data_IF_375677786476
#
_entry.id   IF_375677786476
#
_cell.length_a   1.000
_cell.length_b   1.000
_cell.length_c   1.000
_cell.angle_alpha   90.00
_cell.angle_beta   90.00
_cell.angle_gamma   90.00
#
_symmetry.space_group_name_H-M   'P 1'
#
loop_
_entity.id
_entity.type
_entity.pdbx_description
1 polymer ?
#
# COMPACT_ATOMS: atom_id res chain seq x y z
N UNK A 1 -1.39 -7.27 14.97
CA UNK A 1 -2.72 -7.55 15.02
C UNK A 1 -3.76 -6.42 13.84
N UNK A 2 -3.18 -5.48 14.23
CA UNK A 2 -3.67 -4.33 12.94
C UNK A 2 -3.53 -4.63 11.56
N UNK A 3 -2.07 -5.45 11.77
CA UNK A 3 -1.17 -5.60 9.96
C UNK A 3 -2.05 -6.71 9.64
N UNK A 4 -2.90 -7.51 9.91
CA UNK A 4 -3.45 -8.36 9.72
C UNK A 4 -5.14 -8.21 9.06
N UNK A 5 -5.67 -6.90 9.77
CA UNK A 5 -7.14 -6.38 9.31
C UNK A 5 -6.57 -5.64 7.93
N UNK A 6 -5.53 -4.84 7.96
CA UNK A 6 -4.85 -4.01 6.54
C UNK A 6 -4.66 -4.86 5.60
N UNK A 7 -3.57 -6.14 5.96
CA UNK A 7 -3.81 -7.32 4.70
C UNK A 7 -5.07 -7.33 4.11
N UNK A 8 -6.28 -8.01 4.61
CA UNK A 8 -7.35 -8.79 4.77
C UNK A 8 -8.07 -7.14 3.65
N UNK A 9 -7.75 -5.91 4.15
CA UNK A 9 -8.59 -4.72 3.54
C UNK A 9 -8.20 -4.75 2.22
N UNK A 10 -7.10 -4.72 1.92
CA UNK A 10 -6.33 -4.62 0.43
C UNK A 10 -7.06 -5.65 -0.38
N UNK A 11 -6.74 -6.87 -0.09
CA UNK A 11 -7.04 -7.78 -0.69
C UNK A 11 -8.66 -7.88 -0.70
N UNK A 12 -9.42 -7.78 -0.23
CA UNK A 12 -10.96 -7.53 -0.80
C UNK A 12 -11.15 -5.96 -1.43
N UNK A 13 -10.38 -4.86 -1.38
CA UNK A 13 -10.66 -3.94 -2.25
C UNK A 13 -10.14 -3.76 -3.36
N UNK A 14 -9.23 -4.89 -4.10
CA UNK A 14 -8.18 -5.83 -5.12
C UNK A 14 -9.73 -6.39 -5.71
N UNK A 15 -10.31 -6.85 -4.77
CA UNK A 15 -11.02 -8.27 -5.51
C UNK A 15 -12.39 -7.05 -5.85
N UNK A 16 -12.56 -6.46 -5.59
CA UNK A 16 -14.05 -5.09 -5.48
C UNK A 16 -14.05 -4.88 -6.84
N UNK A 17 -12.52 -3.91 -6.84
CA UNK A 17 -11.44 -3.39 -7.94
C UNK A 17 -11.94 -3.88 -9.16
N UNK A 18 -11.50 -5.34 -9.20
CA UNK A 18 -11.58 -6.31 -10.48
C UNK A 18 -12.82 -6.63 -10.91
N UNK A 19 -13.84 -6.67 -10.21
CA UNK A 19 -15.10 -7.37 -9.91
C UNK A 19 -16.37 -6.38 -10.74
N UNK A 20 -15.95 -5.11 -10.60
CA UNK A 20 -16.61 -3.73 -10.90
C UNK A 20 -15.94 -2.56 -10.75
N UNK A 21 -16.70 -1.84 -12.18
CA UNK A 21 -15.65 -0.70 -12.45
C UNK A 21 -15.89 0.26 -12.09
N UNK A 22 -15.30 0.30 -10.33
CA UNK A 22 -15.30 1.48 -9.52
C UNK A 22 -14.82 2.74 -10.24
N UNK A 23 -15.09 3.78 -10.16
CA UNK A 23 -14.59 5.26 -9.82
C UNK A 23 -13.25 5.28 -8.83
N UNK A 24 -11.90 4.94 -8.68
CA UNK A 24 -10.98 4.99 -7.54
C UNK A 24 -11.37 6.13 -6.60
N UNK A 25 -12.07 7.19 -7.01
CA UNK A 25 -11.74 8.52 -6.89
C UNK A 25 -13.20 8.04 -5.39
N UNK A 26 -13.92 7.96 -5.93
CA UNK A 26 -15.19 7.79 -5.41
C UNK A 26 -15.16 6.26 -4.04
N UNK A 27 -14.53 5.38 -4.86
CA UNK A 27 -14.34 4.59 -3.49
C UNK A 27 -13.46 4.48 -2.54
N UNK A 28 -12.47 5.60 -2.80
CA UNK A 28 -11.67 6.28 -1.71
C UNK A 28 -12.49 6.84 -0.28
N UNK A 29 -13.39 8.06 -1.65
CA UNK A 29 -14.19 8.91 -0.80
C UNK A 29 -15.56 8.44 0.12
N UNK A 30 -15.70 6.83 0.02
CA UNK A 30 -16.73 6.41 0.65
C UNK A 30 -15.87 5.77 2.10
N UNK A 31 -14.37 5.31 1.95
CA UNK A 31 -13.75 4.67 2.66
C UNK A 31 -13.03 6.11 3.84
N UNK A 32 -12.99 6.99 2.98
CA UNK A 32 -12.64 7.95 3.87
C UNK A 32 -14.00 8.70 4.90
N UNK A 33 -15.22 8.16 4.25
CA UNK A 33 -16.73 8.86 4.62
C UNK A 33 -17.20 8.04 6.20
N UNK A 34 -16.06 6.56 5.78
CA UNK A 34 -16.67 5.32 7.12
C UNK A 34 -15.57 5.81 7.89
N UNK A 35 -14.51 5.96 7.48
CA UNK A 35 -13.32 6.33 8.68
C UNK A 35 -13.64 7.44 9.71
N UNK A 36 -14.24 8.52 8.84
CA UNK A 36 -14.79 9.65 9.65
C UNK A 36 -15.54 9.40 10.56
N UNK A 37 -16.80 8.57 10.12
CA UNK A 37 -18.06 8.42 10.93
C UNK A 37 -17.77 7.24 12.09
N UNK A 38 -16.66 6.05 11.88
CA UNK A 38 -16.23 5.57 13.11
C UNK A 38 -15.46 6.25 14.15
N UNK A 39 -14.58 7.41 13.57
CA UNK A 39 -13.64 7.68 14.58
C UNK A 39 -14.76 9.06 15.13
N UNK A 40 -15.28 9.53 14.52
CA UNK A 40 -16.48 10.26 15.55
C UNK A 40 -17.16 10.11 16.33
N UNK A 41 -17.55 8.51 16.16
CA UNK A 41 -18.18 7.65 17.17
C UNK A 41 -16.95 7.38 18.38
N UNK A 42 -16.01 6.76 17.92
CA UNK A 42 -15.19 6.43 18.72
C UNK A 42 -14.34 7.46 19.88
N UNK A 43 -14.65 8.70 19.40
CA UNK A 43 -13.99 9.41 19.69
C UNK A 43 -14.99 9.90 21.26
N UNK A 44 -16.13 9.66 21.43
CA UNK A 44 -17.19 9.92 22.44
C UNK A 44 -16.80 8.88 24.14
N UNK A 45 -16.40 7.52 23.41
CA UNK A 45 -16.01 6.87 24.52
C UNK A 45 -14.70 6.80 25.14
N UNK A 46 -13.48 7.68 24.18
CA UNK A 46 -12.29 7.83 24.37
C UNK A 46 -11.92 9.30 25.05
N UNK A 47 -13.06 9.96 24.91
CA UNK A 47 -13.14 11.07 25.98
C UNK A 47 -13.51 10.92 27.41
N UNK A 48 -13.95 10.10 27.90
CA UNK A 48 -14.57 9.48 29.12
C UNK A 48 -13.83 8.82 29.71
N UNK A 49 -12.47 8.40 28.77
CA UNK A 49 -11.93 7.36 29.44
C UNK A 49 -10.20 8.50 30.11
N UNK A 50 -10.43 7.96 31.34
CA UNK A 50 -9.30 8.62 32.60
C UNK A 50 -8.30 7.44 32.21
N UNK A 51 -6.89 8.13 31.45
CA UNK A 51 -5.60 7.43 31.67
C UNK A 51 -4.75 8.09 32.71
N UNK A 52 -3.70 7.54 33.35
CA UNK A 52 -2.67 8.21 34.07
C UNK A 52 -1.13 8.90 33.51
N UNK A 53 -0.85 9.97 33.56
CA UNK A 53 -0.08 10.67 33.03
C UNK A 53 1.38 10.46 32.59
N UNK A 54 1.39 8.98 32.61
CA UNK A 54 2.35 8.34 31.47
C UNK A 54 1.58 8.48 29.91
N UNK A 55 -0.12 8.44 29.66
CA UNK A 55 -0.53 8.42 28.22
C UNK A 55 -0.98 9.86 28.59
N UNK A 56 -1.67 10.92 29.02
CA UNK A 56 -1.73 12.04 29.07
C UNK A 56 -1.24 13.07 29.85
N UNK A 57 -1.02 14.19 29.25
CA UNK A 57 -0.51 15.18 29.56
C UNK A 57 -1.54 16.36 29.96
N UNK A 58 -2.78 16.22 29.58
CA UNK A 58 -3.72 17.22 30.03
C UNK A 58 -3.98 17.02 31.31
N UNK A 59 -4.49 18.50 31.94
CA UNK A 59 -4.96 18.43 33.62
C UNK A 59 -5.71 17.77 33.56
N UNK A 60 -6.38 17.30 32.70
CA UNK A 60 -7.83 16.39 33.18
C UNK A 60 -7.83 15.04 32.95
N UNK A 61 -7.00 14.37 32.25
CA UNK A 61 -6.33 13.18 32.39
C UNK A 61 -6.83 12.69 31.49
N UNK A 62 -7.97 12.93 30.44
CA UNK A 62 -8.82 12.59 29.60
C UNK A 62 -7.57 12.11 28.42
N UNK A 63 -8.19 10.93 27.84
CA UNK A 63 -7.58 9.61 26.82
C UNK A 63 -7.37 10.96 25.33
N UNK A 64 -8.50 12.03 25.16
CA UNK A 64 -9.09 12.82 24.01
C UNK A 64 -9.43 13.40 24.31
N UNK A 65 -9.12 14.68 24.01
CA UNK A 65 -9.70 15.64 24.06
C UNK A 65 -9.98 16.74 23.03
N UNK A 66 -11.22 16.57 22.43
CA UNK A 66 -11.30 17.22 21.18
C UNK A 66 -11.21 19.18 21.29
N UNK A 67 -12.17 19.10 22.49
CA UNK A 67 -12.43 20.31 22.64
C UNK A 67 -11.15 21.52 22.86
N UNK A 68 -10.19 20.81 23.58
CA UNK A 68 -9.14 21.56 23.93
C UNK A 68 -8.27 21.37 22.47
N UNK A 69 -8.04 20.42 22.11
CA UNK A 69 -7.59 20.59 20.64
C UNK A 69 -8.33 21.43 19.92
N UNK A 70 -9.60 21.55 19.53
CA UNK A 70 -10.47 22.52 18.88
C UNK A 70 -10.30 23.98 18.90
N UNK A 71 -10.08 24.22 20.06
CA UNK A 71 -9.70 25.05 20.68
C UNK A 71 -7.79 26.21 20.37
N UNK A 72 -6.97 24.94 20.85
CA UNK A 72 -5.79 25.42 20.40
C UNK A 72 -5.29 25.38 18.46
N UNK A 73 -6.09 24.64 17.87
CA UNK A 73 -6.35 24.80 16.66
C UNK A 73 -6.46 25.95 15.79
N UNK A 74 -7.49 26.96 16.78
CA UNK A 74 -8.48 27.92 16.44
C UNK A 74 -7.63 29.55 17.31
N UNK A 75 -6.53 29.18 18.40
CA UNK A 75 -5.61 30.01 18.94
C UNK A 75 -3.95 30.10 17.81
N UNK A 76 -3.79 28.82 17.17
CA UNK A 76 -2.45 29.04 16.66
C UNK A 76 -2.74 28.57 15.16
N UNK A 77 -2.80 28.92 13.91
CA UNK A 77 -3.19 28.99 12.76
C UNK A 77 -2.35 28.17 12.05
N UNK A 78 -0.86 27.90 12.40
CA UNK A 78 -0.25 27.26 11.81
C UNK A 78 -0.06 25.93 12.15
N UNK A 79 -0.88 25.63 13.71
CA UNK A 79 -1.13 23.79 13.78
C UNK A 79 -2.70 23.69 12.58
N UNK A 80 -3.22 24.72 12.41
CA UNK A 80 -4.72 23.96 11.15
C UNK A 80 -3.97 23.86 10.06
N UNK A 81 -3.06 24.82 9.64
CA UNK A 81 -2.18 24.79 8.06
C UNK A 81 -1.50 23.52 8.21
N UNK A 82 -0.84 22.88 8.89
CA UNK A 82 -0.13 21.61 9.11
C UNK A 82 -1.05 20.61 9.26
N UNK A 83 -2.19 20.33 9.94
CA UNK A 83 -3.26 19.82 9.82
C UNK A 83 -3.79 19.47 8.68
N UNK A 84 -4.13 20.82 7.75
CA UNK A 84 -4.75 20.77 6.46
C UNK A 84 -3.90 19.89 5.78
N UNK A 85 -2.52 20.45 5.83
CA UNK A 85 -1.35 19.80 4.47
C UNK A 85 -1.61 18.48 4.59
N UNK A 86 -1.24 17.77 6.01
CA UNK A 86 -1.61 16.26 6.24
C UNK A 86 -2.43 15.46 5.21
N UNK A 87 -3.80 16.37 5.93
CA UNK A 87 -5.23 16.14 4.89
C UNK A 87 -5.05 15.70 3.80
N UNK A 88 -4.32 16.71 3.11
CA UNK A 88 -4.92 16.53 1.91
C UNK A 88 -3.79 15.94 0.85
N UNK A 89 -2.80 15.69 1.59
CA UNK A 89 -1.36 14.52 1.82
C UNK A 89 -1.76 12.98 1.75
N UNK A 90 -2.28 12.98 2.50
CA UNK A 90 -2.84 11.35 3.04
C UNK A 90 -4.36 10.72 1.84
N UNK A 91 -5.03 12.51 0.99
CA UNK A 91 -6.07 11.70 1.10
C UNK A 91 -5.57 11.65 -0.86
N UNK A 92 -4.67 12.57 -1.29
CA UNK A 92 -4.12 12.28 -2.52
C UNK A 92 -2.92 10.87 -2.73
N UNK A 93 -2.50 10.63 -1.35
CA UNK A 93 -1.57 9.13 -1.27
C UNK A 93 -2.73 8.07 -1.40
N UNK A 94 -3.86 8.10 -0.81
CA UNK A 94 -4.65 6.78 -0.51
C UNK A 94 -5.26 7.29 -2.43
N UNK A 95 -6.22 8.19 -3.34
CA UNK A 95 -6.11 8.19 -4.32
C UNK A 95 -5.19 7.56 -5.13
N UNK A 96 -4.09 7.74 -5.17
CA UNK A 96 -3.23 7.34 -5.99
C UNK A 96 -2.83 6.02 -5.86
N UNK A 97 -2.70 5.30 -4.57
CA UNK A 97 -2.78 4.10 -4.01
C UNK A 97 -3.82 3.19 -4.86
N UNK A 98 -5.12 3.55 -4.53
CA UNK A 98 -5.89 2.87 -4.96
C UNK A 98 -5.57 2.88 -7.05
N UNK A 99 -5.40 4.02 -7.67
CA UNK A 99 -5.27 4.48 -8.96
C UNK A 99 -4.53 3.62 -9.36
N UNK A 100 -3.36 3.00 -9.06
CA UNK A 100 -2.29 2.17 -9.13
C UNK A 100 -2.91 0.63 -8.97
N UNK A 101 -3.38 0.76 -7.83
CA UNK A 101 -4.22 -0.90 -7.74
C UNK A 101 -4.62 -1.13 -8.54
N UNK A 102 -5.92 -0.44 -8.69
CA UNK A 102 -6.38 -0.22 -10.35
C UNK A 102 -5.80 -0.91 -12.01
N UNK A 103 -4.77 -0.36 -11.76
CA UNK A 103 -4.06 -0.51 -13.17
C UNK A 103 -2.82 -1.32 -13.25
N UNK A 104 -2.25 -1.73 -12.05
CA UNK A 104 -1.18 -2.40 -12.18
C UNK A 104 -0.94 -3.44 -11.03
N UNK A 105 -2.44 -3.51 -10.33
CA UNK A 105 -2.23 -4.62 -8.63
C UNK A 105 -2.07 -4.42 -7.51
N UNK A 106 -2.54 -4.75 -6.33
CA UNK A 106 -1.93 -4.40 -5.29
C UNK A 106 -0.79 -4.71 -4.73
N UNK A 107 -0.15 -5.71 -5.59
CA UNK A 107 1.67 -6.08 -5.43
C UNK A 107 2.58 -4.71 -5.34
N UNK A 108 1.92 -4.00 -6.75
CA UNK A 108 2.72 -2.72 -6.73
C UNK A 108 2.26 -1.48 -5.92
N UNK A 109 1.23 -1.20 -4.85
CA UNK A 109 0.75 -1.07 -4.14
C UNK A 109 1.88 -1.20 -3.03
N UNK A 110 1.97 -2.32 -2.12
CA UNK A 110 2.99 -2.61 -1.27
C UNK A 110 4.65 -2.18 -1.39
N UNK A 111 4.77 -2.53 -2.82
CA UNK A 111 5.99 -1.45 -3.59
C UNK A 111 6.23 -0.20 -2.80
N UNK A 112 4.83 0.44 -3.26
CA UNK A 112 4.71 1.55 -2.91
C UNK A 112 5.18 2.36 -1.61
N UNK A 113 4.09 1.27 -0.50
CA UNK A 113 4.59 1.87 0.67
C UNK A 113 5.98 1.23 0.93
N UNK A 114 6.70 0.14 0.70
CA UNK A 114 8.16 -0.22 0.72
C UNK A 114 8.61 0.98 0.44
N UNK A 115 8.69 1.90 -0.53
CA UNK A 115 9.41 3.18 -1.51
C UNK A 115 9.43 4.01 -0.56
N UNK A 116 7.82 4.44 -0.02
CA UNK A 116 7.77 5.71 1.16
C UNK A 116 8.79 5.67 2.55
N UNK A 117 8.52 4.13 3.25
CA UNK A 117 9.47 4.45 4.01
C UNK A 117 10.77 4.25 4.10
N UNK A 118 11.49 4.02 2.64
CA UNK A 118 12.98 4.43 2.45
C UNK A 118 13.04 5.56 2.12
N UNK A 119 12.33 6.24 1.55
CA UNK A 119 12.08 7.57 0.93
C UNK A 119 12.58 8.93 2.49
N UNK A 120 11.50 8.19 3.48
CA UNK A 120 11.66 8.78 5.11
C UNK A 120 13.03 8.82 5.64
N UNK A 121 13.49 7.17 5.74
CA UNK A 121 14.79 7.20 6.04
C UNK A 121 15.80 7.98 5.39
N UNK A 122 16.04 7.96 3.76
CA UNK A 122 16.89 8.67 3.76
C UNK A 122 17.09 10.14 3.52
N UNK A 123 15.72 10.97 3.55
CA UNK A 123 15.75 12.35 4.17
C UNK A 123 16.67 12.45 5.18
N UNK A 124 15.81 11.31 6.59
CA UNK A 124 15.71 11.53 7.69
C UNK A 124 17.28 11.80 8.60
N UNK A 125 18.48 11.17 7.17
CA UNK A 125 19.93 10.97 7.97
C UNK A 125 19.96 12.28 8.10
N UNK A 126 20.28 13.21 6.37
CA UNK A 126 20.92 14.73 6.40
C UNK A 126 19.90 15.38 7.30
N UNK A 127 18.49 15.12 7.25
CA UNK A 127 17.89 16.13 7.78
C UNK A 127 17.71 16.58 9.54
N UNK A 128 17.94 15.33 10.00
CA UNK A 128 17.27 15.11 11.31
C UNK A 128 18.62 14.59 11.96
N UNK A 129 19.68 14.48 11.33
CA UNK A 129 21.34 14.05 12.09
C UNK A 129 21.10 12.42 12.76
N UNK A 130 20.34 11.76 12.12
CA UNK A 130 20.24 10.45 12.76
C UNK A 130 21.71 8.87 12.29
N UNK A 131 22.00 8.38 13.23
CA UNK A 131 23.09 7.48 13.33
C UNK A 131 22.63 6.48 12.05
N UNK A 132 24.21 6.31 11.35
CA UNK A 132 23.82 5.35 9.90
C UNK A 132 23.92 4.31 10.32
N UNK A 133 22.52 3.52 10.39
CA UNK A 133 22.84 2.16 10.81
C UNK A 133 22.83 1.07 9.61
N UNK A 134 24.19 0.82 8.92
CA UNK A 134 24.58 -0.42 7.51
C UNK A 134 23.43 -1.50 7.62
N UNK A 135 22.83 -2.19 8.65
CA UNK A 135 22.16 -3.20 8.46
C UNK A 135 20.52 -2.80 8.03
N UNK A 136 20.13 -1.49 8.22
CA UNK A 136 19.07 -0.80 7.62
C UNK A 136 19.16 -0.75 5.97
N UNK A 137 20.46 -0.51 5.67
CA UNK A 137 20.27 -0.33 3.90
C UNK A 137 20.35 -1.89 3.69
N UNK A 138 21.06 -2.79 4.46
CA UNK A 138 20.83 -4.47 3.71
C UNK A 138 19.45 -4.66 3.74
N UNK A 139 19.18 -4.47 4.95
CA UNK A 139 16.99 -4.89 4.78
C UNK A 139 16.16 -4.18 3.47
N UNK A 140 16.54 -2.82 3.20
CA UNK A 140 16.18 -2.18 2.23
C UNK A 140 16.34 -2.86 0.84
N UNK A 141 17.49 -3.03 0.58
CA UNK A 141 18.18 -4.10 -0.50
C UNK A 141 17.53 -5.96 -0.86
N UNK A 142 17.29 -6.29 0.47
CA UNK A 142 16.55 -6.89 1.20
C UNK A 142 15.12 -7.06 0.13
N UNK A 143 14.85 -6.06 0.44
CA UNK A 143 13.14 -5.67 0.22
C UNK A 143 13.27 -5.52 -1.12
N UNK A 144 14.19 -4.85 -2.17
CA UNK A 144 14.38 -4.56 -3.50
C UNK A 144 14.60 -5.77 -4.07
N UNK A 145 15.09 -6.46 -3.97
CA UNK A 145 15.41 -7.68 -4.34
C UNK A 145 14.31 -8.35 -4.11
N UNK A 146 13.74 -8.73 -2.69
CA UNK A 146 12.58 -9.61 -3.50
C UNK A 146 11.30 -9.14 -4.02
N UNK A 147 11.40 -7.75 -4.41
CA UNK A 147 10.33 -7.39 -5.32
C UNK A 147 10.77 -7.56 -6.79
N UNK A 148 11.92 -7.59 -7.02
CA UNK A 148 12.32 -7.82 -8.13
C UNK A 148 11.84 -9.47 -8.72
N UNK A 149 12.16 -10.33 -7.68
CA UNK A 149 11.98 -11.81 -7.31
C UNK A 149 10.12 -12.16 -7.47
N UNK A 150 9.79 -11.42 -7.15
CA UNK A 150 8.19 -11.32 -6.85
C UNK A 150 7.50 -10.82 -8.46
N UNK A 151 8.38 -9.49 -8.58
CA UNK A 151 7.75 -9.42 -10.14
C UNK A 151 8.29 -10.02 -11.19
N UNK A 152 8.74 -11.34 -11.10
CA UNK A 152 9.22 -12.17 -12.23
C UNK A 152 9.85 -11.56 -13.20
N UNK A 153 10.55 -10.53 -12.56
CA UNK A 153 11.65 -9.91 -13.59
C UNK A 153 13.10 -10.63 -13.54
N UNK A 154 13.65 -11.00 -12.73
CA UNK A 154 14.59 -11.44 -12.71
C UNK A 154 14.34 -13.90 -12.20
N UNK A 155 13.51 -13.63 -11.87
CA UNK A 155 13.21 -15.37 -12.05
C UNK A 155 12.27 -15.76 -13.05
N UNK A 156 11.14 -15.36 -14.04
CA UNK A 156 10.31 -15.58 -15.01
C UNK A 156 11.65 -16.14 -16.13
N UNK A 157 12.20 -14.60 -16.63
CA UNK A 157 13.41 -15.32 -17.70
C UNK A 157 14.26 -15.77 -17.44
N UNK A 158 14.83 -16.16 -16.67
CA UNK A 158 15.92 -16.85 -15.98
C UNK A 158 15.50 -18.42 -16.03
N UNK A 159 14.45 -18.28 -15.38
CA UNK A 159 14.07 -19.86 -15.47
C UNK A 159 13.34 -20.27 -16.85
N UNK A 160 12.69 -19.65 -17.14
CA UNK A 160 12.49 -19.56 -18.76
C UNK A 160 13.56 -19.68 -19.57
N UNK A 161 14.81 -19.45 -19.51
CA UNK A 161 15.94 -19.62 -20.06
C UNK A 161 16.68 -20.39 -19.86
N UNK A 162 16.85 -21.32 -18.48
CA UNK A 162 17.81 -22.33 -17.92
C UNK A 162 16.86 -23.97 -17.76
N UNK A 163 15.20 -23.75 -17.47
CA UNK A 163 14.75 -24.61 -17.59
C UNK A 163 13.67 -25.31 -18.60
N UNK A 164 13.13 -24.60 -19.67
CA UNK A 164 12.70 -24.87 -20.42
C UNK A 164 13.08 -25.33 -21.84
N UNK A 165 14.24 -24.77 -22.37
CA UNK A 165 15.82 -25.90 -23.06
C UNK A 165 15.77 -27.18 -22.77
N UNK A 166 15.61 -27.02 -21.53
CA UNK A 166 16.22 -28.52 -20.89
C UNK A 166 14.66 -29.56 -21.27
N UNK A 167 13.83 -29.16 -21.61
CA UNK A 167 12.65 -29.86 -21.60
C UNK A 167 12.05 -30.29 -23.22
N UNK A 168 13.03 -29.59 -23.90
CA UNK A 168 12.73 -29.75 -25.59
C UNK A 168 13.05 -30.58 -26.10
N UNK A 169 13.57 -31.94 -25.25
CA UNK A 169 14.29 -33.12 -26.11
C UNK A 169 13.74 -34.15 -25.44
N UNK A 170 12.55 -34.25 -24.80
CA UNK A 170 11.73 -35.55 -24.08
C UNK A 170 10.23 -35.64 -24.59
N UNK A 171 10.30 -35.95 -25.97
CA UNK A 171 9.38 -36.37 -26.85
C UNK A 171 7.85 -36.30 -26.91
N UNK A 172 7.21 -36.31 -28.08
CA UNK A 172 6.00 -35.62 -29.01
C UNK A 172 4.96 -35.77 -28.00
N UNK A 173 4.69 -37.28 -26.74
CA UNK A 173 3.82 -37.33 -26.12
C UNK A 173 3.17 -36.12 -25.06
N UNK A 174 4.12 -35.06 -24.52
CA UNK A 174 3.55 -34.26 -23.66
C UNK A 174 2.69 -32.96 -24.17
N UNK A 175 2.76 -32.74 -25.62
CA UNK A 175 1.64 -31.64 -26.13
C UNK A 175 0.04 -31.83 -26.23
N UNK A 176 -0.01 -32.96 -25.81
CA UNK A 176 -1.52 -33.65 -25.40
C UNK A 176 -1.88 -33.41 -24.46
N UNK A 177 -0.76 -33.28 -23.66
CA UNK A 177 -1.61 -33.47 -22.07
C UNK A 177 -1.73 -31.96 -21.38
N UNK A 178 -0.77 -30.72 -21.89
CA UNK A 178 -0.49 -29.47 -21.81
C UNK A 178 -1.87 -28.98 -22.28
N UNK A 179 -2.39 -29.42 -23.36
CA UNK A 179 -3.48 -29.17 -24.26
C UNK A 179 -5.29 -29.23 -23.37
N UNK A 180 -5.03 -30.70 -22.77
CA UNK A 180 -6.39 -30.67 -21.53
C UNK A 180 -6.09 -30.03 -20.21
N UNK A 181 -4.94 -29.20 -19.56
CA UNK A 181 -4.79 -28.91 -18.80
C UNK A 181 -4.58 -27.68 -18.88
N UNK A 182 -6.16 -26.77 -18.90
CA UNK A 182 -6.26 -25.90 -18.95
C UNK A 182 -4.92 -24.18 -18.22
N UNK A 183 -3.76 -23.79 -19.46
CA UNK A 183 -3.25 -22.43 -19.03
C UNK A 183 -3.80 -21.46 -19.80
N UNK A 184 -5.32 -21.28 -19.48
CA UNK A 184 -5.93 -19.62 -20.72
C UNK A 184 -5.10 -18.76 -19.57
N UNK A 185 -3.52 -18.26 -20.00
CA UNK A 185 -2.94 -17.48 -19.32
C UNK A 185 -2.45 -17.06 -20.46
N UNK A 186 -2.45 -15.70 -20.89
CA UNK A 186 -1.57 -14.58 -21.57
C UNK A 186 -2.24 -15.02 -23.15
N UNK A 187 -3.33 -15.03 -23.73
CA UNK A 187 -4.02 -14.29 -24.89
C UNK A 187 -4.09 -12.95 -24.69
N UNK A 188 -4.53 -12.46 -23.33
CA UNK A 188 -5.59 -10.93 -23.23
C UNK A 188 -4.07 -10.68 -23.44
N UNK A 189 -2.79 -10.18 -23.19
CA UNK A 189 -1.80 -9.38 -23.43
C UNK A 189 -0.77 -9.53 -25.02
N UNK A 190 -1.06 -10.23 -25.48
CA UNK A 190 -0.66 -10.09 -27.10
C UNK A 190 -2.09 -9.48 -27.83
N UNK A 191 -2.68 -8.94 -27.61
CA UNK A 191 -3.81 -8.53 -28.32
C UNK A 191 -3.61 -6.72 -28.37
N UNK A 192 -3.36 -6.17 -27.23
CA UNK A 192 -2.66 -4.84 -27.40
C UNK A 192 -1.30 -4.31 -27.35
N UNK A 193 -0.51 -5.39 -27.83
CA UNK A 193 0.68 -4.88 -28.15
C UNK A 193 1.10 -5.14 -29.64
N UNK A 194 -0.39 -5.45 -30.81
CA UNK A 194 -0.21 -5.70 -32.00
C UNK A 194 -0.89 -4.22 -32.51
N UNK A 195 -1.89 -3.52 -31.85
CA UNK A 195 -2.50 -2.76 -32.46
C UNK A 195 -1.89 -1.29 -31.94
N UNK A 196 -0.98 -1.03 -31.64
CA UNK A 196 -0.05 0.13 -31.35
C UNK A 196 0.44 0.56 -32.66
N UNK A 197 1.05 -0.76 -33.45
CA UNK A 197 2.24 -0.33 -34.27
C UNK A 197 2.05 -0.58 -36.13
N UNK A 198 0.34 -0.23 -36.13
CA UNK A 198 0.01 0.24 -37.52
C UNK A 198 -0.78 1.10 -38.19
#
# INVERSE_FOLDING_TARGET
MAQIIVAIQMVYEQKYLNQYDVPALFAVGLEGLFGMTILSVLMVPMYYIHVPHTFSTNPEGRLEDIFFAMKEISEQPWIAVALGGTVVSIAFFNFAGVSVTKELSATTRMVLDSVRTLVIWAFSIPFFGEQFIPLQLVGFALLILGMFVYNDILIGPWFRRRVLPNMGDSNLCTRCWFSICGADLDEVDQESLINDDV
#
